data_IF_928843823388
#
_entry.id   IF_928843823388
#
_cell.length_a   1.000
_cell.length_b   1.000
_cell.length_c   1.000
_cell.angle_alpha   90.00
_cell.angle_beta   90.00
_cell.angle_gamma   90.00
#
_symmetry.space_group_name_H-M   'P 1'
#
loop_
_entity.id
_entity.type
_entity.pdbx_description
1 polymer ?
#
# COMPACT_ATOMS: atom_id res chain seq x y z
N UNK A 1 -15.01 11.35 17.41
CA UNK A 1 -13.62 10.86 16.43
C UNK A 1 -13.43 11.73 15.83
N UNK A 2 -13.02 12.96 16.18
CA UNK A 2 -12.48 14.19 15.02
C UNK A 2 -11.25 15.14 15.22
N UNK A 3 -10.50 14.06 15.84
CA UNK A 3 -8.80 14.85 16.13
C UNK A 3 -7.98 14.00 14.88
N UNK A 4 -8.45 14.83 13.50
CA UNK A 4 -7.60 13.46 13.06
C UNK A 4 -6.20 14.78 12.82
N UNK A 5 -4.81 14.31 12.29
CA UNK A 5 -3.94 14.96 12.08
C UNK A 5 -3.98 15.50 10.77
N UNK A 6 -4.67 15.17 10.16
CA UNK A 6 -4.85 15.94 9.20
C UNK A 6 -5.40 17.30 8.91
N UNK A 7 -6.06 17.64 9.78
CA UNK A 7 -7.09 18.96 10.08
C UNK A 7 -5.34 20.20 10.76
N UNK A 8 -4.49 19.75 10.84
CA UNK A 8 -3.26 20.43 11.70
C UNK A 8 -2.10 19.99 11.33
N UNK A 9 -2.16 21.11 10.17
CA UNK A 9 -0.87 21.56 8.78
C UNK A 9 0.39 22.20 9.24
N UNK A 10 1.48 22.07 9.53
CA UNK A 10 2.26 22.99 10.50
C UNK A 10 3.68 22.93 8.75
N UNK A 11 4.44 23.80 9.37
CA UNK A 11 5.65 23.92 8.45
C UNK A 11 6.82 23.59 9.10
N UNK A 12 7.93 22.43 9.13
CA UNK A 12 8.82 22.22 9.35
C UNK A 12 9.87 22.53 8.71
N UNK A 13 10.97 22.70 9.19
CA UNK A 13 12.23 22.72 8.93
C UNK A 13 12.79 21.63 8.14
N UNK A 14 13.09 20.85 6.80
CA UNK A 14 13.58 19.95 6.05
C UNK A 14 14.61 19.43 7.05
N UNK A 15 15.58 20.33 7.80
CA UNK A 15 16.88 19.89 8.31
C UNK A 15 16.88 18.70 9.92
N UNK A 16 15.44 19.51 10.14
CA UNK A 16 14.76 18.54 11.43
C UNK A 16 14.20 17.77 11.47
N UNK A 17 13.80 16.83 9.89
CA UNK A 17 13.38 16.04 9.92
C UNK A 17 14.18 14.25 9.81
N UNK A 18 13.52 13.72 10.75
CA UNK A 18 14.70 12.41 10.86
C UNK A 18 13.66 11.79 10.21
N UNK A 19 14.79 10.69 8.88
CA UNK A 19 14.40 10.01 7.98
C UNK A 19 14.42 8.64 8.89
N UNK A 20 12.89 7.87 9.27
CA UNK A 20 12.72 6.23 10.13
C UNK A 20 13.60 5.54 9.44
N UNK A 21 14.58 5.21 10.06
CA UNK A 21 15.94 4.09 9.91
C UNK A 21 15.77 2.78 9.17
N UNK A 22 14.42 2.77 9.70
CA UNK A 22 13.82 1.09 9.36
C UNK A 22 12.88 1.32 8.37
N UNK A 23 12.81 2.13 7.40
CA UNK A 23 11.86 2.12 6.07
C UNK A 23 12.34 0.95 5.61
N UNK A 24 11.14 0.02 5.13
CA UNK A 24 11.68 -1.08 4.03
C UNK A 24 11.63 -0.84 2.67
N UNK A 25 10.85 0.48 2.29
CA UNK A 25 10.99 1.04 1.34
C UNK A 25 12.26 1.96 0.61
N UNK A 26 12.68 1.40 -0.33
CA UNK A 26 14.00 1.80 -0.80
C UNK A 26 13.47 2.76 -1.98
N UNK A 27 14.02 3.89 -1.95
CA UNK A 27 13.80 5.07 -2.77
C UNK A 27 15.20 5.48 -4.13
N UNK A 28 14.93 4.60 -5.17
CA UNK A 28 15.71 4.67 -6.12
C UNK A 28 15.81 6.67 -6.41
N UNK A 29 16.81 6.81 -7.36
CA UNK A 29 16.83 8.42 -7.26
C UNK A 29 16.43 8.46 -8.58
N UNK A 30 15.60 7.64 -9.63
CA UNK A 30 14.89 7.90 -10.48
C UNK A 30 13.15 8.27 -9.94
N UNK A 31 12.51 7.56 -8.56
CA UNK A 31 11.48 7.89 -7.84
C UNK A 31 12.09 9.23 -7.36
N UNK A 32 13.26 9.62 -6.88
CA UNK A 32 13.23 11.12 -6.53
C UNK A 32 13.14 11.84 -7.32
N UNK A 33 13.25 12.07 -8.50
CA UNK A 33 13.39 12.71 -9.79
C UNK A 33 12.19 12.98 -10.01
N UNK A 34 11.49 12.34 -10.18
CA UNK A 34 10.08 12.26 -10.55
C UNK A 34 9.20 12.80 -9.42
N UNK A 35 9.62 12.73 -8.20
CA UNK A 35 9.34 13.34 -6.99
C UNK A 35 9.57 14.80 -6.98
N UNK A 36 10.56 15.10 -7.70
CA UNK A 36 11.27 16.57 -7.50
C UNK A 36 10.51 17.53 -8.84
N UNK A 37 10.42 16.82 -9.85
CA UNK A 37 9.67 16.90 -10.68
C UNK A 37 8.44 17.14 -10.60
N UNK A 38 7.26 16.57 -9.85
CA UNK A 38 6.17 16.79 -9.47
C UNK A 38 6.12 17.81 -8.27
N UNK A 39 6.64 17.99 -7.32
CA UNK A 39 6.91 18.73 -7.14
C UNK A 39 7.60 20.43 -7.18
N UNK A 40 7.93 19.98 -8.25
CA UNK A 40 8.25 21.70 -9.32
C UNK A 40 6.98 21.87 -10.32
N UNK A 41 6.33 20.81 -10.60
CA UNK A 41 4.67 21.27 -11.62
C UNK A 41 3.85 21.82 -10.35
N UNK A 42 3.92 21.19 -9.43
CA UNK A 42 1.82 20.75 -8.62
C UNK A 42 2.48 21.64 -7.59
N UNK A 43 3.56 22.00 -7.13
CA UNK A 43 4.12 22.58 -5.69
C UNK A 43 3.31 21.39 -4.71
N UNK A 44 3.43 21.60 -3.42
CA UNK A 44 3.30 20.49 -2.36
C UNK A 44 2.25 19.84 -2.31
N UNK A 45 1.90 19.29 -2.71
CA UNK A 45 0.55 18.62 -2.51
C UNK A 45 -0.46 17.35 -1.57
N UNK A 46 0.45 16.77 -0.75
CA UNK A 46 0.38 16.22 0.20
C UNK A 46 1.86 15.97 1.24
N UNK A 47 1.22 16.82 2.60
CA UNK A 47 2.21 16.64 4.00
C UNK A 47 2.76 15.58 3.89
N UNK A 48 4.08 15.56 4.53
CA UNK A 48 5.15 14.27 5.49
C UNK A 48 4.12 14.27 6.86
N UNK A 49 3.75 13.38 6.79
CA UNK A 49 3.69 12.72 8.13
C UNK A 49 4.30 12.53 9.14
N UNK A 50 4.72 12.77 10.34
CA UNK A 50 6.04 12.86 11.41
C UNK A 50 5.29 12.70 12.61
N UNK A 51 6.12 12.51 13.51
CA UNK A 51 5.62 12.46 15.02
C UNK A 51 6.21 13.08 15.83
N UNK A 52 6.18 13.09 17.17
CA UNK A 52 6.36 14.42 18.09
C UNK A 52 7.74 15.06 18.06
N UNK A 53 8.74 14.24 17.47
CA UNK A 53 10.33 13.91 17.62
C UNK A 53 10.47 14.55 16.23
N UNK A 54 9.65 14.59 15.38
CA UNK A 54 9.89 14.84 14.10
C UNK A 54 10.40 13.84 13.11
N UNK A 55 10.56 12.18 13.73
CA UNK A 55 10.69 11.06 12.80
C UNK A 55 9.44 10.83 11.87
N UNK A 56 10.04 10.75 10.92
CA UNK A 56 9.66 10.67 9.02
C UNK A 56 8.60 9.60 9.38
N UNK A 57 7.07 9.65 9.61
CA UNK A 57 6.11 7.68 9.43
C UNK A 57 5.84 7.73 8.11
N UNK A 58 6.04 8.41 7.29
CA UNK A 58 5.63 8.74 6.04
C UNK A 58 5.86 10.08 4.68
N UNK A 59 6.15 9.13 3.20
CA UNK A 59 6.47 10.68 2.80
C UNK A 59 7.81 10.88 2.78
N UNK A 60 8.98 10.00 3.11
CA UNK A 60 10.04 10.10 2.54
C UNK A 60 11.11 10.59 1.42
N UNK A 61 10.16 9.51 0.43
CA UNK A 61 10.55 10.43 -1.29
C UNK A 61 10.25 11.62 -1.51
N UNK A 62 9.13 12.32 -0.41
CA UNK A 62 9.09 13.36 -0.70
C UNK A 62 9.84 14.47 0.28
N UNK A 63 10.58 14.06 1.80
CA UNK A 63 11.46 14.67 2.27
C UNK A 63 12.72 14.72 0.94
N UNK A 64 13.39 13.49 0.88
CA UNK A 64 14.40 13.41 -0.63
C UNK A 64 13.74 14.27 -1.63
N UNK A 65 13.01 14.48 -1.99
CA UNK A 65 13.01 14.97 -3.18
C UNK A 65 13.06 16.67 -2.69
N UNK A 66 12.64 17.17 -1.36
CA UNK A 66 12.68 18.71 -1.01
C UNK A 66 14.08 18.92 -0.88
N UNK A 67 15.12 17.72 0.19
CA UNK A 67 16.56 17.77 0.20
C UNK A 67 17.22 18.09 -1.37
N UNK A 68 16.47 17.61 -2.21
CA UNK A 68 17.63 17.21 -3.28
C UNK A 68 17.07 18.89 -4.36
N UNK A 69 15.69 19.09 -3.88
CA UNK A 69 15.35 20.93 -4.48
C UNK A 69 16.10 22.07 -3.79
N UNK A 70 16.39 21.49 -2.74
CA UNK A 70 17.11 22.64 -1.73
C UNK A 70 16.11 23.68 -1.08
N UNK A 71 14.67 22.89 -1.03
CA UNK A 71 13.52 23.39 -0.18
C UNK A 71 14.03 23.73 1.66
N UNK A 72 13.71 24.60 2.29
CA UNK A 72 14.18 24.89 3.50
C UNK A 72 13.12 24.55 4.21
N UNK A 73 11.60 24.88 3.89
CA UNK A 73 10.66 24.22 4.47
C UNK A 73 9.56 23.56 4.20
N UNK A 74 8.95 22.38 4.39
CA UNK A 74 8.17 21.52 4.12
C UNK A 74 6.84 21.00 5.19
N UNK A 75 5.28 20.92 4.30
CA UNK A 75 4.08 20.80 5.26
C UNK A 75 4.18 19.14 5.77
N UNK A 76 3.94 19.61 7.04
CA UNK A 76 4.18 18.32 7.58
C UNK A 76 2.82 18.35 8.66
N UNK A 77 1.72 17.01 9.15
CA UNK A 77 0.99 16.80 10.05
C UNK A 77 1.49 15.69 11.03
N UNK A 78 1.36 16.05 12.51
CA UNK A 78 2.08 15.25 13.67
C UNK A 78 0.63 14.51 13.87
N UNK A 79 1.53 12.97 14.05
CA UNK A 79 0.67 12.31 14.41
C UNK A 79 1.13 11.91 16.08
N UNK A 80 -0.36 13.22 16.73
CA UNK A 80 0.38 13.06 18.17
C UNK A 80 -0.49 11.74 18.81
N UNK A 81 -0.10 11.40 19.88
CA UNK A 81 -0.22 10.57 20.53
C UNK A 81 -0.20 9.01 19.99
N UNK A 82 0.20 8.65 19.11
CA UNK A 82 0.61 7.25 18.36
C UNK A 82 1.70 6.38 19.46
N UNK A 83 1.28 5.15 19.90
CA UNK A 83 1.99 4.31 20.72
C UNK A 83 3.26 3.92 19.05
N UNK A 84 4.40 3.65 19.35
CA UNK A 84 5.44 3.17 18.98
C UNK A 84 4.87 2.37 17.92
N UNK A 85 4.54 1.26 18.55
CA UNK A 85 3.45 0.07 17.72
C UNK A 85 2.79 0.77 16.43
N UNK A 86 2.43 1.64 16.62
CA UNK A 86 1.00 1.93 15.59
C UNK A 86 2.01 3.18 14.74
N UNK A 87 2.91 3.48 15.21
CA UNK A 87 3.61 4.45 14.13
C UNK A 87 4.28 3.17 13.03
N UNK A 88 4.80 2.07 13.73
CA UNK A 88 5.57 0.97 13.13
C UNK A 88 4.77 0.65 12.13
N UNK A 89 3.45 -0.11 12.88
CA UNK A 89 2.29 -0.64 11.70
C UNK A 89 2.18 0.15 10.64
N UNK A 90 2.26 1.33 10.85
CA UNK A 90 1.23 2.43 9.81
C UNK A 90 2.48 2.49 9.05
N UNK A 91 3.73 2.52 9.39
CA UNK A 91 5.17 2.68 7.84
C UNK A 91 4.55 1.26 6.95
N UNK A 92 4.66 0.59 7.56
CA UNK A 92 4.04 -0.98 6.87
C UNK A 92 3.14 -1.01 6.23
N UNK A 93 2.01 0.26 6.73
CA UNK A 93 0.44 -0.05 5.93
C UNK A 93 0.18 0.68 4.77
N UNK A 94 0.98 1.64 5.15
CA UNK A 94 0.99 3.09 4.22
C UNK A 94 1.65 2.86 2.77
N UNK A 95 2.57 1.85 2.80
CA UNK A 95 3.52 0.85 1.72
C UNK A 95 2.63 0.04 1.39
N UNK A 96 1.74 -1.20 1.89
CA UNK A 96 1.05 -2.47 1.63
C UNK A 96 0.01 -1.97 0.98
N UNK A 97 -0.73 -0.56 1.61
CA UNK A 97 -1.92 0.10 0.70
C UNK A 97 -2.04 0.67 -0.56
N UNK A 98 -0.34 1.19 -0.66
CA UNK A 98 -0.18 1.77 -1.81
C UNK A 98 -0.07 0.65 -3.07
N UNK A 99 0.07 -0.39 -3.00
CA UNK A 99 0.50 -1.46 -3.79
C UNK A 99 -0.68 -2.93 -4.18
N UNK A 100 -1.69 -2.10 -3.14
CA UNK A 100 -2.78 -3.11 -3.62
C UNK A 100 -4.00 -2.47 -4.31
N UNK A 101 -3.85 -1.06 -4.93
CA UNK A 101 -4.48 -0.37 -5.80
C UNK A 101 -4.13 -0.93 -7.21
N UNK A 102 -5.20 -1.00 -8.27
CA UNK A 102 -5.04 -1.81 -9.59
C UNK A 102 -5.67 -0.38 -10.07
N UNK A 103 -5.07 -0.41 -11.56
CA UNK A 103 -5.76 0.61 -12.39
C UNK A 103 -6.76 0.09 -12.80
N UNK A 104 -7.78 0.96 -13.22
CA UNK A 104 -8.83 0.40 -14.32
C UNK A 104 -8.16 1.35 -15.97
N UNK A 105 -7.64 -0.17 -16.55
CA UNK A 105 -6.92 0.18 -17.76
C UNK A 105 -7.87 1.24 -18.72
N UNK A 106 -9.33 0.93 -18.94
CA UNK A 106 -9.96 1.51 -19.92
C UNK A 106 -9.83 2.85 -19.23
N UNK A 107 -10.17 3.22 -18.02
CA UNK A 107 -10.45 4.72 -17.74
C UNK A 107 -9.12 5.46 -17.68
N UNK A 108 -8.20 4.52 -17.57
CA UNK A 108 -6.68 5.30 -17.50
C UNK A 108 -6.42 5.74 -18.86
N UNK A 109 -6.57 4.86 -20.04
CA UNK A 109 -5.81 5.16 -21.46
C UNK A 109 -6.59 6.28 -21.50
N UNK A 110 -8.23 6.47 -21.38
CA UNK A 110 -8.60 7.34 -21.76
C UNK A 110 -8.47 8.72 -21.63
N UNK A 111 -8.36 9.05 -20.25
CA UNK A 111 -7.78 9.77 -18.78
C UNK A 111 -6.23 10.41 -19.97
N UNK A 112 -5.36 9.17 -19.79
CA UNK A 112 -4.02 9.89 -20.75
C UNK A 112 -4.63 10.31 -22.07
N UNK A 113 -5.42 10.08 -22.90
CA UNK A 113 -5.68 10.53 -24.28
C UNK A 113 -6.07 11.86 -23.90
N UNK A 114 -6.82 11.96 -23.40
CA UNK A 114 -7.45 13.16 -23.22
C UNK A 114 -6.50 14.41 -22.75
N UNK A 115 -5.78 13.83 -21.77
CA UNK A 115 -4.59 14.83 -21.39
C UNK A 115 -3.62 15.05 -22.61
N UNK A 116 -3.80 14.38 -23.20
CA UNK A 116 -2.28 14.46 -24.83
C UNK A 116 -3.04 15.48 -26.02
N UNK A 117 -4.62 15.00 -26.15
CA UNK A 117 -5.43 15.76 -26.72
C UNK A 117 -4.99 17.25 -26.33
N UNK A 118 -5.13 17.56 -24.88
CA UNK A 118 -5.46 18.95 -24.16
C UNK A 118 -3.70 19.58 -24.39
N UNK A 119 -2.84 19.00 -24.92
CA UNK A 119 -1.59 19.54 -25.23
C UNK A 119 -0.77 19.20 -23.87
N UNK A 120 -0.63 18.85 -22.71
CA UNK A 120 -0.34 17.88 -21.69
C UNK A 120 1.25 17.47 -21.77
N UNK A 121 1.80 17.50 -20.85
CA UNK A 121 3.03 16.98 -20.91
C UNK A 121 2.98 15.33 -20.42
N UNK A 122 2.95 14.45 -21.00
CA UNK A 122 2.65 13.72 -20.37
C UNK A 122 4.05 12.54 -19.98
N UNK A 123 5.10 13.37 -19.94
CA UNK A 123 6.23 13.02 -19.30
C UNK A 123 6.07 13.20 -17.74
N UNK A 124 5.38 14.42 -17.04
CA UNK A 124 5.38 14.34 -15.89
C UNK A 124 4.32 14.27 -15.03
N UNK A 125 3.65 12.71 -15.97
CA UNK A 125 3.11 11.94 -15.11
C UNK A 125 3.51 10.80 -14.56
N UNK A 126 4.93 10.58 -14.62
CA UNK A 126 5.88 9.54 -14.10
C UNK A 126 5.49 8.12 -14.91
N UNK A 127 5.37 8.21 -16.30
CA UNK A 127 5.25 6.94 -16.99
C UNK A 127 6.37 7.50 -18.02
N UNK A 128 7.06 5.95 -17.98
CA UNK A 128 8.06 5.92 -19.17
C UNK A 128 7.31 5.98 -20.30
N UNK A 129 7.93 6.76 -21.16
CA UNK A 129 7.32 7.28 -22.74
C UNK A 129 7.00 5.82 -23.43
N UNK A 130 7.43 4.53 -23.41
CA UNK A 130 6.60 3.30 -23.89
C UNK A 130 4.75 2.81 -23.39
N UNK A 131 4.19 4.08 -22.64
CA UNK A 131 3.18 3.75 -22.80
C UNK A 131 2.49 3.69 -24.22
N UNK A 132 2.28 2.29 -24.57
CA UNK A 132 1.15 1.80 -26.05
C UNK A 132 -0.04 2.32 -25.93
N UNK A 133 -0.08 3.13 -26.45
CA UNK A 133 -1.99 3.64 -26.47
C UNK A 133 -2.59 2.45 -27.39
N UNK A 134 -2.12 1.60 -27.84
CA UNK A 134 -2.66 0.42 -28.77
C UNK A 134 -3.10 -0.61 -27.53
N UNK A 135 -3.96 -0.02 -26.89
CA UNK A 135 -4.91 -1.10 -26.33
C UNK A 135 -6.32 -1.00 -26.67
N UNK A 136 -6.14 -2.49 -28.10
CA UNK A 136 -7.79 -2.78 -28.24
C UNK A 136 -8.01 -3.41 -27.50
N UNK A 137 -9.32 -3.17 -27.17
CA UNK A 137 -9.94 -4.36 -26.04
C UNK A 137 -10.48 -5.30 -26.54
N UNK A 138 -10.44 -6.39 -26.20
CA UNK A 138 -11.03 -7.29 -26.67
C UNK A 138 -12.14 -7.83 -27.08
N UNK A 139 -12.46 -7.20 -28.07
CA UNK A 139 -14.24 -6.87 -28.49
C UNK A 139 -14.87 -8.70 -28.51
N UNK A 140 -14.00 -9.76 -28.39
CA UNK A 140 -14.55 -11.21 -28.68
C UNK A 140 -13.63 -12.00 -27.66
N UNK A 141 -13.84 -11.85 -26.42
CA UNK A 141 -13.40 -12.64 -25.26
C UNK A 141 -13.84 -14.30 -25.58
N UNK A 142 -12.50 -14.55 -26.47
CA UNK A 142 -12.78 -16.34 -26.34
C UNK A 142 -12.47 -17.19 -24.75
N UNK A 143 -13.25 -17.10 -24.22
CA UNK A 143 -13.33 -18.42 -23.01
C UNK A 143 -12.82 -19.59 -23.21
N UNK A 144 -11.64 -20.29 -23.08
CA UNK A 144 -11.27 -21.30 -23.07
C UNK A 144 -11.36 -22.19 -22.17
N UNK A 145 -12.35 -23.12 -22.15
CA UNK A 145 -12.70 -23.74 -21.08
C UNK A 145 -11.75 -25.28 -21.33
N UNK A 146 -10.78 -25.35 -20.83
CA UNK A 146 -10.47 -27.08 -20.59
C UNK A 146 -11.53 -28.61 -20.55
N UNK A 147 -11.68 -29.36 -21.50
CA UNK A 147 -12.67 -30.26 -21.11
C UNK A 147 -12.32 -30.90 -20.15
N UNK A 148 -12.86 -30.63 -19.28
CA UNK A 148 -13.19 -31.32 -16.95
C UNK A 148 -12.81 -33.28 -17.86
N UNK A 149 -11.94 -33.95 -17.62
CA UNK A 149 -11.67 -34.86 -17.94
C UNK A 149 -11.68 -36.00 -16.39
N UNK A 150 -11.86 -37.20 -16.71
CA UNK A 150 -12.20 -38.33 -15.28
C UNK A 150 -10.69 -37.62 -14.12
N UNK A 151 -9.71 -37.66 -14.82
CA UNK A 151 -8.97 -37.33 -13.59
C UNK A 151 -9.21 -35.83 -12.87
N UNK A 152 -9.31 -35.14 -13.80
CA UNK A 152 -9.80 -33.70 -13.04
C UNK A 152 -11.04 -34.05 -11.84
N UNK A 153 -11.57 -34.67 -12.44
CA UNK A 153 -12.94 -34.97 -11.59
C UNK A 153 -12.43 -35.97 -10.07
N UNK A 154 -11.36 -36.78 -10.55
CA UNK A 154 -11.12 -37.87 -9.14
C UNK A 154 -10.17 -37.09 -8.78
N UNK A 155 -9.18 -35.78 -8.98
CA UNK A 155 -8.47 -35.37 -8.33
C UNK A 155 -9.41 -34.24 -7.62
N UNK A 156 -10.54 -33.78 -7.69
CA UNK A 156 -10.84 -32.98 -6.67
C UNK A 156 -12.14 -33.88 -6.18
N UNK A 157 -12.11 -35.40 -6.29
CA UNK A 157 -13.12 -35.73 -5.71
C UNK A 157 -12.11 -36.14 -4.38
N UNK A 158 -10.59 -36.79 -4.37
CA UNK A 158 -9.69 -37.13 -3.68
C UNK A 158 -9.70 -36.01 -2.84
N UNK A 159 -9.13 -34.85 -3.04
CA UNK A 159 -9.25 -33.61 -2.05
C UNK A 159 -10.86 -33.27 -1.48
N UNK A 160 -11.18 -33.36 -1.97
CA UNK A 160 -12.47 -33.42 -1.34
C UNK A 160 -13.00 -34.08 -0.08
N UNK A 161 -11.97 -35.31 -0.26
CA UNK A 161 -12.59 -36.51 0.74
C UNK A 161 -11.35 -36.28 1.76
N UNK A 162 -10.02 -35.62 1.35
CA UNK A 162 -8.86 -35.64 2.03
C UNK A 162 -9.27 -34.03 3.15
N UNK A 163 -9.93 -33.15 2.26
CA UNK A 163 -10.85 -32.22 3.04
C UNK A 163 -11.69 -32.60 4.43
N UNK A 164 -12.93 -33.53 3.84
CA UNK A 164 -13.38 -33.91 4.84
C UNK A 164 -13.15 -34.52 5.93
N UNK A 165 -11.99 -35.71 5.43
CA UNK A 165 -11.31 -36.14 6.21
C UNK A 165 -10.20 -35.35 7.89
N UNK A 166 -10.36 -34.33 6.89
CA UNK A 166 -9.39 -33.22 7.70
C UNK A 166 -10.75 -32.46 9.24
N UNK A 167 -12.01 -31.85 8.22
CA UNK A 167 -12.68 -31.91 8.99
C UNK A 167 -13.15 -32.58 10.20
N UNK A 168 -13.65 -33.91 9.96
CA UNK A 168 -13.95 -35.35 10.44
C UNK A 168 -12.81 -35.52 11.65
N UNK A 169 -11.69 -35.84 11.38
CA UNK A 169 -10.75 -36.27 12.17
C UNK A 169 -10.12 -35.05 13.12
N UNK A 170 -10.22 -35.40 14.36
CA UNK A 170 -9.75 -34.42 15.82
C UNK A 170 -10.38 -33.65 16.55
N UNK A 171 -11.46 -33.49 16.20
CA UNK A 171 -12.69 -32.39 16.73
C UNK A 171 -13.04 -33.06 18.33
N UNK A 172 -12.60 -34.33 18.44
CA UNK A 172 -13.16 -34.62 20.00
C UNK A 172 -11.97 -35.76 20.99
N UNK A 173 -11.82 -34.71 21.90
CA UNK A 173 -11.21 -35.29 23.31
C UNK A 173 -9.94 -34.51 23.51
N UNK A 174 -9.51 -33.13 23.39
CA UNK A 174 -8.76 -32.83 23.99
C UNK A 174 -8.93 -30.86 24.46
N UNK A 175 -9.79 -30.44 25.32
CA UNK A 175 -9.54 -29.24 25.51
C UNK A 175 -8.25 -28.00 25.43
N UNK A 176 -8.34 -27.53 24.54
CA UNK A 176 -7.21 -26.69 24.41
C UNK A 176 -6.96 -25.58 25.47
N UNK A 177 -5.32 -25.47 25.92
CA UNK A 177 -5.30 -24.97 26.75
C UNK A 177 -4.79 -22.86 25.87
N UNK A 178 -5.55 -21.96 25.97
CA UNK A 178 -5.09 -20.70 25.90
C UNK A 178 -5.13 -19.78 26.58
N UNK A 179 -3.68 -19.24 26.56
CA UNK A 179 -3.47 -18.02 27.29
C UNK A 179 -4.18 -16.69 27.18
N UNK A 180 -4.66 -15.85 27.88
CA UNK A 180 -4.77 -14.59 27.15
C UNK A 180 -4.32 -13.68 26.66
N UNK A 181 -3.48 -12.80 25.66
CA UNK A 181 -2.65 -12.29 25.68
C UNK A 181 -2.81 -11.14 26.39
N UNK A 182 -3.84 -10.49 26.93
CA UNK A 182 -3.92 -9.33 27.57
C UNK A 182 -3.93 -9.65 29.39
N UNK A 183 -4.03 -10.44 29.41
CA UNK A 183 -4.10 -10.81 31.21
C UNK A 183 -3.14 -11.60 31.65
N UNK A 184 -2.68 -12.56 30.44
CA UNK A 184 -1.86 -13.93 31.04
C UNK A 184 -2.22 -15.04 31.86
N UNK A 185 -4.26 -14.41 31.97
CA UNK A 185 -4.56 -15.95 32.74
C UNK A 185 -4.80 -16.98 31.27
N UNK A 186 -4.39 -18.59 31.90
CA UNK A 186 -4.72 -19.53 31.34
C UNK A 186 -6.04 -20.03 31.19
N UNK A 187 -7.09 -20.91 30.76
CA UNK A 187 -8.15 -20.86 30.51
C UNK A 187 -8.09 -22.46 29.46
N UNK A 188 -8.92 -23.26 29.65
CA UNK A 188 -9.00 -24.72 28.39
C UNK A 188 -10.61 -24.06 27.84
N UNK A 189 -10.33 -24.13 26.52
CA UNK A 189 -11.80 -23.97 26.49
C UNK A 189 -11.84 -25.46 25.17
N UNK A 190 -13.15 -26.09 25.70
CA UNK A 190 -13.88 -26.86 25.06
C UNK A 190 -14.61 -26.37 23.61
N UNK A 191 -14.19 -26.77 22.58
CA UNK A 191 -15.17 -26.18 21.24
C UNK A 191 -16.15 -27.14 21.20
N UNK A 192 -17.28 -26.48 20.73
CA UNK A 192 -18.42 -27.14 20.56
C UNK A 192 -18.41 -27.48 19.08
#
# INVERSE_FOLDING_TARGET
>A
MDDWAAWNVSRYPVEDLIPYERNPRIHPQSQIDELAQSIREWGWTIPILIDSDCNVIAGHGRLYAAQQLGINEVPCVTADGWPEDKKRAYVIADNKLSENSRWDDGLFFSELKDLQNSGFDLSLVGFDEDVSFDFQPNLDPSTSYREITENDISHTAASMSDNLNRLTADRSLKGTEVVCPYCAESFTFDGI
#
